data_IF_576002154555
#
_entry.id   IF_576002154555
#
_cell.length_a   1.000
_cell.length_b   1.000
_cell.length_c   1.000
_cell.angle_alpha   90.00
_cell.angle_beta   90.00
_cell.angle_gamma   90.00
#
_symmetry.space_group_name_H-M   'P 1'
#
loop_
_entity.id
_entity.type
_entity.pdbx_description
1 polymer ?
#
# COMPACT_ATOMS: atom_id res chain seq x y z
N UNK A 1 -18.80 -17.72 -14.73
CA UNK A 1 -20.21 -18.61 -13.63
C UNK A 1 -19.33 -19.35 -12.34
N UNK A 2 -20.51 -19.01 -11.67
CA UNK A 2 -19.95 -19.43 -9.85
C UNK A 2 -19.36 -21.24 -9.73
N UNK A 3 -17.80 -21.15 -9.50
CA UNK A 3 -17.60 -22.48 -9.41
C UNK A 3 -18.14 -23.44 -8.39
N UNK A 4 -18.34 -24.52 -9.48
CA UNK A 4 -18.53 -25.58 -8.26
C UNK A 4 -18.13 -26.04 -7.40
N UNK A 5 -18.93 -26.56 -6.30
CA UNK A 5 -18.36 -27.49 -5.15
C UNK A 5 -16.49 -28.41 -5.03
N UNK A 6 -17.16 -29.23 -5.76
CA UNK A 6 -16.15 -29.84 -6.46
C UNK A 6 -14.72 -29.25 -7.56
N UNK A 7 -15.02 -28.40 -7.85
CA UNK A 7 -13.96 -27.59 -8.63
C UNK A 7 -12.94 -26.94 -7.76
N UNK A 8 -14.04 -26.46 -6.92
CA UNK A 8 -13.13 -25.72 -5.51
C UNK A 8 -12.17 -26.27 -4.67
N UNK A 9 -12.75 -27.90 -4.68
CA UNK A 9 -11.92 -29.23 -3.31
C UNK A 9 -10.83 -29.27 -4.57
N UNK A 10 -10.71 -29.74 -5.95
CA UNK A 10 -9.94 -30.44 -6.70
C UNK A 10 -8.99 -29.42 -7.08
N UNK A 11 -8.98 -28.32 -6.87
CA UNK A 11 -7.73 -27.08 -7.55
C UNK A 11 -6.92 -27.16 -6.19
N UNK A 12 -5.50 -27.34 -6.61
CA UNK A 12 -4.27 -27.61 -5.45
C UNK A 12 -3.53 -26.01 -6.03
N UNK A 13 -4.26 -24.95 -6.36
CA UNK A 13 -3.52 -24.11 -7.20
C UNK A 13 -2.95 -23.42 -6.12
N UNK A 14 -3.62 -23.22 -4.81
CA UNK A 14 -3.10 -22.71 -3.40
C UNK A 14 -2.61 -23.45 -2.56
N UNK A 15 -1.32 -23.10 -2.07
CA UNK A 15 -0.86 -24.20 -1.10
C UNK A 15 -1.06 -23.98 0.50
N UNK A 16 -1.25 -24.03 1.59
CA UNK A 16 -1.01 -23.77 2.76
C UNK A 16 0.33 -22.73 3.26
N UNK A 17 1.58 -23.19 2.41
CA UNK A 17 2.80 -22.03 2.52
C UNK A 17 1.95 -20.68 2.01
N UNK A 18 1.70 -20.93 0.86
CA UNK A 18 1.41 -19.41 0.03
C UNK A 18 0.10 -18.71 0.75
N UNK A 19 -0.75 -18.75 1.71
CA UNK A 19 -1.54 -18.80 1.90
C UNK A 19 -1.33 -18.21 3.33
N UNK A 20 0.13 -18.89 4.21
CA UNK A 20 0.34 -18.39 5.14
C UNK A 20 1.45 -17.14 5.14
N UNK A 21 1.50 -16.99 3.75
CA UNK A 21 3.21 -16.23 2.72
C UNK A 21 2.07 -14.75 2.78
N UNK A 22 0.73 -14.46 2.12
CA UNK A 22 -0.04 -14.12 1.82
C UNK A 22 -0.57 -13.32 3.41
N UNK A 23 -0.98 -14.30 4.40
CA UNK A 23 -0.94 -13.72 5.53
C UNK A 23 0.45 -13.01 6.20
N UNK A 24 1.23 -12.93 6.14
CA UNK A 24 2.48 -12.39 6.78
C UNK A 24 2.64 -10.80 5.48
N UNK A 25 2.23 -11.13 4.32
CA UNK A 25 2.59 -10.05 4.01
C UNK A 25 1.53 -8.88 3.61
N UNK A 26 0.25 -9.55 4.49
CA UNK A 26 -1.11 -8.55 4.75
C UNK A 26 -0.88 -8.44 6.43
N UNK A 27 -0.09 -8.60 6.85
CA UNK A 27 0.11 -8.11 8.44
C UNK A 27 -0.78 -8.59 8.88
N UNK A 28 -1.29 -9.86 8.60
CA UNK A 28 -2.55 -10.69 9.68
C UNK A 28 -2.08 -11.66 10.42
N UNK A 29 -2.69 -12.00 11.30
CA UNK A 29 -2.26 -13.20 11.98
C UNK A 29 -2.56 -14.65 11.48
N UNK A 30 -1.81 -15.75 11.61
CA UNK A 30 -2.01 -16.84 11.40
C UNK A 30 -3.16 -17.33 11.51
N UNK A 31 -3.40 -18.40 11.20
CA UNK A 31 -4.74 -19.01 11.64
C UNK A 31 -4.69 -20.02 12.83
N UNK A 32 -5.91 -19.62 13.65
CA UNK A 32 -5.30 -20.42 14.95
C UNK A 32 -5.91 -21.84 14.75
N UNK A 33 -6.87 -22.29 13.81
CA UNK A 33 -7.41 -23.92 13.86
C UNK A 33 -6.92 -24.29 12.26
N UNK A 34 -6.94 -25.29 12.38
CA UNK A 34 -6.84 -26.16 10.77
C UNK A 34 -8.04 -25.61 10.22
N UNK A 35 -9.63 -25.64 10.98
CA UNK A 35 -10.60 -25.76 10.11
C UNK A 35 -10.41 -24.48 9.29
N UNK A 36 -10.18 -23.18 10.16
CA UNK A 36 -10.34 -21.73 9.82
C UNK A 36 -9.15 -22.28 8.65
N UNK A 37 -8.04 -22.55 8.88
CA UNK A 37 -7.20 -22.66 7.92
C UNK A 37 -7.41 -23.18 6.49
N UNK A 38 -8.28 -24.06 6.63
CA UNK A 38 -9.40 -24.99 5.41
C UNK A 38 -10.50 -24.26 4.60
N UNK A 39 -10.94 -23.94 5.54
CA UNK A 39 -12.04 -22.63 5.35
C UNK A 39 -11.94 -21.19 4.18
N UNK A 40 -10.51 -20.60 5.01
CA UNK A 40 -9.68 -19.57 4.53
C UNK A 40 -8.82 -20.05 2.73
N UNK A 41 -8.67 -21.32 2.47
CA UNK A 41 -7.82 -21.73 1.37
C UNK A 41 -9.28 -22.22 0.42
N UNK A 42 -10.53 -22.72 0.69
CA UNK A 42 -11.46 -22.75 0.35
C UNK A 42 -12.35 -21.29 -0.21
N UNK A 43 -12.40 -20.42 0.54
CA UNK A 43 -12.50 -19.17 0.21
C UNK A 43 -11.41 -18.55 -0.79
N UNK A 44 -9.97 -18.81 -0.76
CA UNK A 44 -9.06 -18.16 -1.33
C UNK A 44 -9.37 -18.86 -3.32
N UNK A 45 -9.65 -19.98 -3.22
CA UNK A 45 -9.83 -20.77 -4.11
C UNK A 45 -10.79 -20.36 -5.15
N UNK A 46 -12.15 -20.06 -4.13
CA UNK A 46 -13.55 -19.62 -5.35
C UNK A 46 -13.19 -18.42 -5.93
N UNK A 47 -12.87 -17.52 -4.98
CA UNK A 47 -12.04 -16.16 -5.58
C UNK A 47 -10.77 -16.56 -6.87
N UNK A 48 -10.24 -16.96 -6.77
CA UNK A 48 -9.22 -17.23 -7.82
C UNK A 48 -9.86 -17.75 -9.23
N UNK A 49 -10.55 -18.58 -9.02
CA UNK A 49 -11.51 -19.04 -9.82
C UNK A 49 -12.59 -18.02 -10.55
N UNK A 50 -12.76 -17.45 -9.42
CA UNK A 50 -13.49 -15.78 -10.61
C UNK A 50 -12.97 -14.83 -11.05
N UNK A 51 -11.33 -14.88 -10.66
CA UNK A 51 -10.37 -13.88 -11.37
C UNK A 51 -10.02 -14.14 -12.82
N UNK A 52 -9.68 -16.11 -12.74
CA UNK A 52 -9.08 -16.68 -14.43
C UNK A 52 -10.30 -16.04 -15.11
N UNK A 53 -11.63 -16.88 -14.95
CA UNK A 53 -12.57 -15.83 -15.64
C UNK A 53 -12.87 -15.24 -16.32
N UNK A 54 -12.11 -14.13 -15.81
CA UNK A 54 -11.78 -12.48 -16.06
C UNK A 54 -10.85 -12.25 -16.75
N UNK A 55 -9.97 -13.05 -16.70
CA UNK A 55 -8.42 -13.15 -17.67
C UNK A 55 -8.59 -13.79 -19.00
N UNK A 56 -9.98 -14.80 -19.06
CA UNK A 56 -10.03 -15.31 -20.50
C UNK A 56 -10.54 -14.30 -21.86
N UNK A 57 -10.77 -13.03 -20.95
CA UNK A 57 -10.99 -11.95 -21.85
C UNK A 57 -10.37 -11.13 -22.59
N UNK A 58 -10.35 -11.15 -23.72
CA UNK A 58 -9.00 -10.54 -24.77
C UNK A 58 -8.85 -9.34 -24.24
N UNK A 59 -7.96 -8.78 -23.59
CA UNK A 59 -7.50 -7.66 -23.65
C UNK A 59 -6.42 -7.06 -24.48
N UNK A 60 -5.79 -7.12 -25.50
CA UNK A 60 -5.03 -7.19 -26.48
C UNK A 60 -4.55 -5.93 -26.93
N UNK A 61 -4.08 -4.65 -26.91
CA UNK A 61 -4.29 -3.44 -27.38
C UNK A 61 -4.85 -2.24 -26.33
N UNK A 62 -5.69 -3.07 -25.49
CA UNK A 62 -6.43 -1.96 -24.53
C UNK A 62 -5.23 -1.30 -23.55
N UNK A 63 -5.54 0.21 -22.42
CA UNK A 63 -4.33 0.50 -21.78
C UNK A 63 -5.30 0.03 -20.36
N UNK A 64 -4.78 -0.30 -19.39
CA UNK A 64 -5.41 -0.31 -18.20
C UNK A 64 -5.85 0.92 -17.60
N UNK A 65 -7.00 0.70 -17.25
CA UNK A 65 -8.02 2.24 -16.58
C UNK A 65 -7.18 2.48 -15.19
N UNK A 66 -6.42 3.69 -15.00
CA UNK A 66 -5.83 3.99 -13.56
C UNK A 66 -6.97 4.54 -12.43
N UNK A 67 -7.98 5.38 -13.18
CA UNK A 67 -8.66 6.17 -12.16
C UNK A 67 -9.93 6.70 -12.98
N UNK A 68 -11.20 6.36 -12.48
CA UNK A 68 -12.39 6.86 -12.64
C UNK A 68 -12.57 8.17 -12.88
N UNK A 69 -11.75 8.84 -13.60
CA UNK A 69 -11.90 10.34 -14.23
C UNK A 69 -12.32 11.02 -15.46
N UNK A 70 -12.13 12.06 -15.83
CA UNK A 70 -12.50 12.80 -17.12
C UNK A 70 -10.77 12.43 -17.58
N UNK A 71 -10.82 11.59 -18.98
CA UNK A 71 -9.33 11.01 -19.04
C UNK A 71 -9.53 12.36 -20.81
N UNK A 72 -9.87 13.04 -20.64
CA UNK A 72 -10.02 14.57 -21.61
C UNK A 72 -8.62 14.61 -21.45
N UNK A 73 -7.58 15.33 -23.03
CA UNK A 73 -6.27 15.64 -23.06
C UNK A 73 -6.42 16.92 -22.14
N UNK A 74 -7.43 18.04 -21.62
CA UNK A 74 -7.68 18.79 -20.87
C UNK A 74 -7.21 18.72 -19.65
N UNK A 75 -7.93 17.41 -18.89
CA UNK A 75 -7.58 16.80 -17.71
C UNK A 75 -6.72 15.98 -17.35
N UNK A 76 -5.60 15.49 -18.47
CA UNK A 76 -4.46 14.94 -18.45
C UNK A 76 -3.30 16.34 -18.32
N UNK A 77 -3.75 17.39 -18.82
CA UNK A 77 -2.67 18.35 -18.64
C UNK A 77 -2.76 19.41 -17.39
N UNK A 78 -3.74 19.18 -17.05
CA UNK A 78 -3.95 19.61 -15.53
C UNK A 78 -3.41 19.13 -14.33
N UNK A 79 -3.49 17.54 -14.69
CA UNK A 79 -2.86 16.54 -13.72
C UNK A 79 -1.41 16.34 -13.38
N UNK A 80 -1.08 16.95 -15.00
CA UNK A 80 0.22 16.58 -15.25
C UNK A 80 0.98 17.29 -14.26
N UNK A 81 2.09 16.95 -13.57
CA UNK A 81 3.11 17.65 -12.87
C UNK A 81 4.38 18.47 -13.42
N UNK A 82 3.78 19.37 -14.18
CA UNK A 82 4.97 20.27 -15.09
C UNK A 82 5.99 20.76 -14.05
N UNK A 83 6.92 20.89 -15.09
CA UNK A 83 7.83 22.11 -14.16
C UNK A 83 8.05 23.44 -13.69
N UNK A 84 6.72 23.55 -14.24
CA UNK A 84 6.50 25.19 -13.63
C UNK A 84 6.11 24.88 -12.25
N UNK A 85 4.76 24.24 -12.06
CA UNK A 85 4.38 23.71 -10.64
C UNK A 85 5.69 22.98 -10.12
N UNK A 86 6.55 22.83 -9.88
CA UNK A 86 7.70 22.33 -9.39
C UNK A 86 8.43 23.52 -9.15
N UNK A 87 8.69 24.22 -9.73
CA UNK A 87 9.67 24.66 -9.73
C UNK A 87 9.77 25.91 -8.43
N UNK A 88 8.98 26.22 -7.96
CA UNK A 88 9.33 26.87 -6.51
C UNK A 88 9.48 26.05 -5.59
N UNK A 89 8.95 24.52 -5.49
CA UNK A 89 9.57 23.60 -4.39
C UNK A 89 10.89 23.10 -4.64
N UNK A 90 11.32 23.02 -6.08
CA UNK A 90 12.93 23.04 -6.05
C UNK A 90 13.58 24.32 -5.61
N UNK A 91 12.84 25.45 -5.86
CA UNK A 91 13.99 27.12 -5.65
C UNK A 91 13.97 26.77 -3.93
N UNK A 92 13.41 26.08 -3.07
CA UNK A 92 13.53 25.71 -1.94
C UNK A 92 14.32 25.18 -1.40
N UNK A 93 14.98 24.36 -2.34
CA UNK A 93 16.39 23.16 -2.06
C UNK A 93 17.55 24.16 -1.62
N UNK A 94 18.24 23.18 -1.02
CA UNK A 94 19.69 23.76 -0.76
C UNK A 94 20.48 22.82 -0.40
N UNK A 95 21.90 22.79 -1.22
CA UNK A 95 22.79 22.53 -0.75
C UNK A 95 23.73 22.08 0.68
N UNK A 96 23.78 20.84 1.28
CA UNK A 96 24.33 21.53 2.98
C UNK A 96 25.52 20.38 2.69
N UNK A 97 26.58 21.08 3.04
CA UNK A 97 27.58 20.16 3.07
C UNK A 97 29.02 20.71 2.58
N UNK A 98 30.27 20.80 3.12
CA UNK A 98 31.66 20.97 2.22
C UNK A 98 32.16 20.14 1.53
N UNK A 99 32.16 18.48 2.29
CA UNK A 99 32.55 17.61 1.22
C UNK A 99 31.76 16.43 0.92
N UNK A 100 30.31 16.45 1.51
CA UNK A 100 29.61 15.25 1.14
C UNK A 100 28.47 16.40 1.52
N UNK A 101 27.78 16.63 0.14
CA UNK A 101 27.17 17.75 -0.21
C UNK A 101 25.77 16.93 -0.26
N UNK A 102 24.33 17.01 0.85
CA UNK A 102 22.97 16.25 0.41
C UNK A 102 22.24 17.68 0.18
N UNK A 103 21.47 17.34 -0.88
CA UNK A 103 20.13 18.15 -1.01
C UNK A 103 19.15 18.33 0.24
N UNK A 104 18.74 19.08 0.80
CA UNK A 104 17.55 19.48 1.55
C UNK A 104 16.81 20.78 1.39
N UNK A 105 15.49 20.41 1.31
CA UNK A 105 14.52 21.66 1.51
C UNK A 105 14.85 22.66 2.60
N UNK A 106 14.83 23.69 2.46
CA UNK A 106 15.12 25.05 3.63
C UNK A 106 14.08 24.68 4.05
N UNK A 107 13.36 24.73 5.65
CA UNK A 107 12.78 24.78 6.20
C UNK A 107 12.38 26.13 6.18
N UNK A 108 11.99 26.64 5.67
CA UNK A 108 11.24 27.78 5.93
C UNK A 108 10.08 27.66 6.63
N UNK A 109 10.02 28.40 8.25
CA UNK A 109 8.97 28.43 8.75
C UNK A 109 7.56 29.32 8.07
N UNK A 110 7.88 28.28 6.78
CA UNK A 110 6.27 28.36 6.39
C UNK A 110 4.92 28.38 6.84
N UNK A 111 4.55 28.89 8.31
CA UNK A 111 3.60 29.10 8.52
C UNK A 111 2.46 28.85 7.51
N UNK A 112 2.27 28.69 6.78
CA UNK A 112 1.11 27.92 6.50
C UNK A 112 0.33 27.18 7.63
N UNK A 113 0.79 26.67 8.72
CA UNK A 113 0.39 25.92 9.69
C UNK A 113 0.91 27.50 10.46
N UNK A 114 0.21 28.57 9.97
CA UNK A 114 0.39 30.22 10.58
C UNK A 114 -0.92 30.27 11.71
N UNK A 115 -1.95 29.15 11.50
CA UNK A 115 -2.97 28.85 12.53
C UNK A 115 -3.35 27.93 12.87
N UNK A 116 -3.19 26.51 12.22
CA UNK A 116 -3.54 25.12 11.96
C UNK A 116 -3.24 24.76 13.64
N UNK A 117 -4.40 24.46 14.11
CA UNK A 117 -4.37 23.75 15.52
C UNK A 117 -3.64 23.11 16.09
N UNK A 118 -3.07 23.15 16.94
CA UNK A 118 -2.02 22.34 17.99
C UNK A 118 -2.06 20.49 17.22
N UNK A 119 -2.26 20.27 16.57
CA UNK A 119 -2.74 18.87 16.77
C UNK A 119 -1.84 17.84 16.97
N UNK A 120 -2.40 17.40 18.41
CA UNK A 120 -1.41 16.38 18.93
C UNK A 120 -0.58 14.93 18.22
N UNK A 121 -0.13 15.12 17.46
CA UNK A 121 0.74 13.95 16.69
C UNK A 121 0.27 12.27 17.71
N UNK A 122 0.40 12.48 18.65
CA UNK A 122 0.40 11.30 19.88
C UNK A 122 -0.97 11.47 20.21
N UNK A 123 -2.00 11.98 20.06
CA UNK A 123 -3.34 12.45 20.40
C UNK A 123 -4.19 10.76 19.91
N UNK A 124 -4.10 10.15 19.45
CA UNK A 124 -4.85 9.34 19.33
C UNK A 124 -3.95 7.71 19.20
N UNK A 125 -2.30 8.04 19.85
CA UNK A 125 -1.51 7.11 20.05
C UNK A 125 -1.58 5.83 21.15
N UNK A 126 -2.23 4.23 20.81
CA UNK A 126 -1.75 3.90 21.72
C UNK A 126 -1.00 3.02 23.09
N UNK A 127 -0.04 3.65 23.02
CA UNK A 127 1.27 3.53 23.60
C UNK A 127 2.07 4.56 23.26
N UNK A 128 2.67 5.08 24.32
CA UNK A 128 3.70 6.41 23.70
C UNK A 128 4.89 6.50 25.25
N UNK A 129 5.89 6.68 24.73
CA UNK A 129 7.00 7.27 26.20
C UNK A 129 7.64 8.35 25.69
N UNK A 130 6.91 9.40 25.97
CA UNK A 130 7.70 10.92 26.33
C UNK A 130 6.86 11.58 24.83
N UNK A 131 7.85 11.61 23.49
CA UNK A 131 7.55 11.98 22.34
C UNK A 131 7.71 11.01 21.23
N UNK A 132 7.58 9.80 21.73
CA UNK A 132 7.67 8.47 20.41
C UNK A 132 6.62 7.60 20.78
N UNK A 133 6.15 7.05 19.47
CA UNK A 133 5.34 5.99 19.56
C UNK A 133 6.12 4.98 20.19
N UNK A 134 5.13 3.99 20.95
CA UNK A 134 6.16 2.74 21.29
C UNK A 134 5.57 1.75 20.57
N UNK A 135 6.29 1.35 20.23
CA UNK A 135 6.14 -0.38 19.66
C UNK A 135 6.67 -1.45 20.10
N UNK A 136 6.03 -2.41 19.94
CA UNK A 136 7.00 -3.96 20.93
C UNK A 136 7.75 -4.54 19.94
N UNK A 137 9.03 -4.52 19.85
CA UNK A 137 9.86 -5.05 19.21
C UNK A 137 10.20 -6.58 19.26
N UNK A 138 9.56 -7.71 18.63
CA UNK A 138 10.21 -8.95 18.44
C UNK A 138 11.44 -9.44 19.21
N UNK A 139 11.93 -9.76 20.39
CA UNK A 139 13.44 -9.88 20.16
C UNK A 139 13.33 -11.06 18.90
N UNK A 140 14.75 -10.50 18.16
CA UNK A 140 15.36 -11.69 17.02
C UNK A 140 15.42 -13.10 18.21
N UNK A 141 15.06 -14.00 17.71
CA UNK A 141 15.10 -15.44 17.72
C UNK A 141 16.88 -15.82 17.07
N UNK A 142 17.95 -15.11 17.60
CA UNK A 142 19.03 -15.33 16.84
C UNK A 142 19.37 -16.78 16.42
N UNK A 143 18.72 -17.48 15.57
CA UNK A 143 19.27 -19.22 15.23
C UNK A 143 20.37 -18.98 14.38
#
# INVERSE_FOLDING_TARGET
MLPTEDQIRRSKEITTTQLHHLLRLSALSPPETQQQEAQMLHDLRAQLHFVKEVQEVNTTGIRPLRRIYDESSEAESEAELNMKSLKDAIAQEQRIGKHHKRIKRRWHSTSVVGELETWDVLGQAPRKIGRFFAVESAEREDS
#
